data_IF_476350740739
#
_entry.id   IF_476350740739
#
_cell.length_a   1.000
_cell.length_b   1.000
_cell.length_c   1.000
_cell.angle_alpha   90.00
_cell.angle_beta   90.00
_cell.angle_gamma   90.00
#
_symmetry.space_group_name_H-M   'P 1'
#
loop_
_entity.id
_entity.type
_entity.pdbx_description
1 polymer ?
#
# COMPACT_ATOMS: atom_id res chain seq x y z
N UNK A 1 -51.43 27.25 -24.83
CA UNK A 1 -51.10 27.40 -23.41
C UNK A 1 -50.39 26.29 -23.06
N UNK A 2 -49.02 26.03 -23.24
CA UNK A 2 -48.16 24.96 -23.22
C UNK A 2 -47.31 24.88 -21.67
N UNK A 3 -47.14 23.69 -21.31
CA UNK A 3 -46.84 23.54 -20.08
C UNK A 3 -45.70 22.80 -20.14
N UNK A 4 -44.62 23.71 -19.14
CA UNK A 4 -43.28 23.31 -19.09
C UNK A 4 -42.73 21.61 -18.87
N UNK A 5 -41.63 21.31 -19.80
CA UNK A 5 -40.88 20.30 -19.55
C UNK A 5 -40.66 19.87 -18.28
N UNK A 6 -41.31 18.78 -17.70
CA UNK A 6 -39.96 17.81 -16.76
C UNK A 6 -38.48 17.26 -17.22
N UNK A 7 -38.12 18.36 -16.31
CA UNK A 7 -36.15 17.54 -17.01
C UNK A 7 -36.20 16.56 -15.85
N UNK A 8 -36.08 14.85 -16.31
CA UNK A 8 -35.99 13.80 -15.34
C UNK A 8 -34.57 13.75 -15.25
N UNK A 9 -34.03 14.34 -13.78
CA UNK A 9 -32.66 14.18 -13.56
C UNK A 9 -32.13 12.95 -13.10
N UNK A 10 -31.81 12.11 -13.92
CA UNK A 10 -30.97 11.01 -13.83
C UNK A 10 -29.78 10.65 -12.36
N UNK A 11 -30.50 9.32 -11.76
CA UNK A 11 -30.27 8.89 -10.24
C UNK A 11 -28.57 9.25 -11.16
N UNK A 12 -27.68 10.22 -9.97
CA UNK A 12 -26.39 9.29 -9.21
C UNK A 12 -26.17 8.45 -9.73
N UNK A 13 -24.99 7.87 -10.32
CA UNK A 13 -24.57 6.60 -10.76
C UNK A 13 -24.27 6.26 -9.12
N UNK A 14 -25.17 5.27 -8.52
CA UNK A 14 -24.37 4.50 -7.37
C UNK A 14 -23.41 3.30 -7.92
N UNK A 15 -22.00 3.69 -7.58
CA UNK A 15 -20.98 3.27 -7.40
C UNK A 15 -21.14 1.91 -7.30
N UNK A 16 -21.46 0.89 -7.90
CA UNK A 16 -21.62 -0.36 -7.42
C UNK A 16 -20.35 -0.89 -7.19
N UNK A 17 -19.50 -1.39 -6.01
CA UNK A 17 -18.52 -1.83 -5.36
C UNK A 17 -19.09 -3.39 -5.52
N UNK A 18 -18.89 -4.14 -6.68
CA UNK A 18 -19.21 -5.22 -7.21
C UNK A 18 -18.23 -6.01 -5.73
N UNK A 19 -19.31 -6.35 -5.36
CA UNK A 19 -18.59 -7.70 -3.99
C UNK A 19 -18.05 -8.72 -4.45
N UNK A 20 -16.58 -9.14 -4.69
CA UNK A 20 -15.85 -9.89 -5.30
C UNK A 20 -15.98 -10.89 -4.26
N UNK A 21 -16.62 -11.88 -4.41
CA UNK A 21 -17.02 -13.23 -3.96
C UNK A 21 -15.75 -13.64 -2.56
N UNK A 22 -14.77 -12.92 -2.38
CA UNK A 22 -13.66 -13.39 -1.61
C UNK A 22 -13.47 -12.71 0.02
N UNK A 23 -12.83 -13.43 0.71
CA UNK A 23 -12.71 -12.17 2.07
C UNK A 23 -10.96 -11.45 1.16
N UNK A 24 -10.95 -10.38 1.96
CA UNK A 24 -10.42 -9.05 1.82
C UNK A 24 -9.35 -9.63 1.91
N UNK A 25 -8.06 -9.45 0.95
CA UNK A 25 -6.51 -9.77 1.55
C UNK A 25 -6.02 -9.14 2.38
N UNK A 26 -5.14 -9.55 2.83
CA UNK A 26 -4.13 -8.96 3.75
C UNK A 26 -4.11 -7.49 3.46
N UNK A 27 -3.39 -6.96 2.03
CA UNK A 27 -3.01 -5.50 1.84
C UNK A 27 -4.50 -5.05 1.82
N UNK A 28 -5.38 -5.38 1.52
CA UNK A 28 -6.93 -4.14 1.17
C UNK A 28 -7.53 -4.75 2.47
N UNK A 29 -7.00 -5.34 3.80
CA UNK A 29 -7.23 -5.13 5.02
C UNK A 29 -6.77 -3.88 5.95
N UNK A 30 -5.08 -3.73 5.32
CA UNK A 30 -4.39 -2.60 6.40
C UNK A 30 -3.87 -1.56 5.37
N UNK A 31 -4.69 -2.01 4.19
CA UNK A 31 -5.31 -0.34 3.18
C UNK A 31 -6.49 0.48 4.22
N UNK A 32 -7.32 -0.09 4.30
CA UNK A 32 -8.13 0.26 4.78
C UNK A 32 -8.15 0.40 6.24
N UNK A 33 -7.30 0.09 6.79
CA UNK A 33 -7.04 0.38 8.55
C UNK A 33 -6.20 1.94 8.34
N UNK A 34 -5.17 2.16 7.61
CA UNK A 34 -4.03 3.10 7.39
C UNK A 34 -4.76 4.17 6.68
N UNK A 35 -5.40 4.38 5.70
CA UNK A 35 -6.61 5.82 5.00
C UNK A 35 -7.61 5.71 6.38
N UNK A 36 -8.24 4.93 7.22
CA UNK A 36 -8.90 5.53 8.49
C UNK A 36 -8.01 6.23 9.45
N UNK A 37 -6.90 6.33 9.52
CA UNK A 37 -6.20 6.73 10.20
C UNK A 37 -6.53 8.58 10.58
N UNK A 38 -7.00 8.86 11.94
CA UNK A 38 -7.35 10.14 12.54
C UNK A 38 -5.90 10.80 12.64
N UNK A 39 -6.16 12.65 12.74
CA UNK A 39 -4.91 13.20 13.47
C UNK A 39 -4.81 12.59 14.67
N UNK A 40 -3.31 12.47 15.13
CA UNK A 40 -2.59 12.67 16.27
C UNK A 40 -2.84 10.89 16.50
N UNK A 41 -3.00 9.69 15.21
CA UNK A 41 -3.41 8.42 15.49
C UNK A 41 -1.80 7.81 16.24
N UNK A 42 -0.50 8.56 16.23
CA UNK A 42 0.60 8.48 16.87
C UNK A 42 0.78 8.80 18.13
N UNK A 43 -0.37 9.63 18.43
CA UNK A 43 -0.05 10.49 20.10
C UNK A 43 1.46 11.41 20.08
N UNK A 44 1.61 12.30 19.03
CA UNK A 44 2.62 12.72 19.04
C UNK A 44 2.46 14.06 17.96
N UNK A 45 0.59 14.10 17.35
CA UNK A 45 0.67 14.50 16.28
C UNK A 45 0.54 14.40 14.69
N UNK A 46 0.89 13.06 14.72
CA UNK A 46 1.17 12.69 13.08
C UNK A 46 -0.30 12.94 12.37
N UNK A 47 -0.43 13.41 11.13
CA UNK A 47 -1.26 13.73 10.00
C UNK A 47 -1.91 12.43 9.47
N UNK A 48 -2.91 12.80 9.37
CA UNK A 48 -3.26 11.09 8.31
C UNK A 48 -2.72 10.86 7.63
N UNK A 49 -2.17 10.28 7.15
CA UNK A 49 -1.46 9.37 5.64
C UNK A 49 -2.50 10.02 4.21
N UNK A 50 -2.05 10.43 3.31
CA UNK A 50 -2.33 10.78 2.26
C UNK A 50 -2.96 9.38 1.52
N UNK A 51 -4.32 8.96 0.89
CA UNK A 51 -4.62 7.77 0.08
C UNK A 51 -3.69 8.02 -1.24
N UNK A 52 -3.29 9.19 -1.75
CA UNK A 52 -2.48 8.35 -2.82
C UNK A 52 -0.78 7.55 -2.63
N UNK A 53 -0.61 7.79 -1.37
CA UNK A 53 0.65 6.92 -1.08
C UNK A 53 0.18 6.18 -1.00
N UNK A 54 -1.20 5.47 -0.02
CA UNK A 54 -1.37 4.08 0.54
C UNK A 54 -2.27 3.26 -0.95
N UNK A 55 -2.70 3.89 -2.22
CA UNK A 55 -3.19 3.27 -3.33
C UNK A 55 -1.55 3.15 -4.15
N UNK A 56 -0.50 4.33 -3.91
CA UNK A 56 0.43 4.15 -4.27
C UNK A 56 1.44 2.75 -3.96
N UNK A 57 1.16 2.71 -2.82
CA UNK A 57 2.03 1.14 -2.18
C UNK A 57 1.18 0.36 -2.33
N UNK A 58 -0.04 -0.20 -2.12
CA UNK A 58 -0.88 -1.33 -2.39
C UNK A 58 -0.94 -1.68 -3.81
N UNK A 59 -0.86 -0.36 -5.06
CA UNK A 59 -1.00 -0.90 -6.11
C UNK A 59 0.70 -1.81 -7.16
N UNK A 60 1.80 -0.94 -6.08
CA UNK A 60 3.04 -2.06 -6.03
C UNK A 60 3.26 -3.19 -5.73
N UNK A 61 2.39 -3.39 -4.62
CA UNK A 61 2.36 -4.94 -4.02
C UNK A 61 1.46 -6.09 -4.50
N UNK A 62 0.10 -5.28 -5.10
CA UNK A 62 -0.16 -6.29 -6.08
C UNK A 62 -0.03 -6.02 -7.81
N UNK A 63 1.42 -6.02 -8.23
CA UNK A 63 1.80 -6.36 -9.26
C UNK A 63 3.55 -7.19 -9.07
N UNK A 64 3.91 -6.76 -7.52
CA UNK A 64 5.15 -7.27 -7.69
C UNK A 64 5.39 -8.38 -6.68
N UNK A 65 4.29 -8.59 -5.78
CA UNK A 65 3.96 -10.26 -5.02
C UNK A 65 3.32 -11.30 -5.79
N UNK A 66 3.94 -12.08 -5.39
CA UNK A 66 3.65 -13.84 -5.68
C UNK A 66 1.87 -13.94 -5.35
N UNK A 67 1.55 -14.74 -6.38
CA UNK A 67 0.15 -15.04 -6.01
C UNK A 67 -0.73 -15.66 -4.39
N UNK A 68 0.69 -16.01 -3.85
CA UNK A 68 0.11 -17.10 -2.83
C UNK A 68 1.78 -16.96 -1.93
N UNK A 69 1.90 -15.18 -2.24
CA UNK A 69 3.08 -14.50 -0.32
C UNK A 69 2.74 -14.55 0.38
N UNK A 70 3.81 -14.99 1.42
CA UNK A 70 3.67 -14.94 2.60
C UNK A 70 3.30 -13.64 3.09
N UNK A 71 2.64 -13.29 3.89
CA UNK A 71 1.54 -11.69 4.37
C UNK A 71 2.25 -10.58 4.64
N UNK A 72 3.43 -9.50 5.03
CA UNK A 72 3.58 -8.58 5.44
C UNK A 72 2.98 -7.85 6.39
N UNK A 73 3.36 -6.55 6.42
CA UNK A 73 3.02 -5.44 7.28
C UNK A 73 2.75 -4.13 6.61
N UNK A 74 1.79 -3.39 6.41
CA UNK A 74 2.05 -2.10 6.26
C UNK A 74 1.89 -1.46 7.54
N UNK A 75 3.05 -0.25 7.11
CA UNK A 75 3.17 0.69 8.49
C UNK A 75 3.45 1.89 8.32
N UNK A 76 2.35 2.78 8.59
CA UNK A 76 2.37 3.91 8.72
C UNK A 76 3.34 4.62 9.34
N UNK A 77 4.25 5.82 8.52
CA UNK A 77 5.08 6.97 8.83
C UNK A 77 4.21 7.85 9.78
N UNK A 78 5.10 8.61 10.87
CA UNK A 78 4.50 9.79 11.21
C UNK A 78 4.85 10.90 10.10
N UNK A 79 5.54 10.80 9.17
CA UNK A 79 5.56 11.67 8.47
C UNK A 79 5.03 11.51 7.19
N UNK A 80 4.04 10.88 6.92
CA UNK A 80 2.85 10.49 5.67
C UNK A 80 3.67 9.49 5.00
N UNK A 81 4.64 8.79 5.16
CA UNK A 81 4.98 7.00 4.60
C UNK A 81 4.10 5.99 5.37
N UNK A 82 3.98 4.86 4.12
CA UNK A 82 3.73 3.45 4.28
C UNK A 82 5.15 2.87 3.86
N UNK A 83 5.53 2.11 4.85
CA UNK A 83 6.26 1.06 4.30
C UNK A 83 5.37 -0.43 4.54
N UNK A 84 5.57 -1.26 3.69
CA UNK A 84 5.44 -2.55 3.47
C UNK A 84 6.85 -3.31 3.65
N UNK A 85 6.75 -4.64 4.72
CA UNK A 85 8.23 -5.05 5.41
C UNK A 85 7.93 -6.47 5.95
N UNK A 86 8.79 -7.26 5.70
CA UNK A 86 8.82 -8.46 5.99
C UNK A 86 9.57 -8.33 6.50
N UNK A 87 9.67 -9.52 7.87
CA UNK A 87 11.24 -9.95 8.80
C UNK A 87 11.34 -11.73 8.34
N UNK A 88 12.06 -12.09 7.85
CA UNK A 88 11.64 -13.37 7.63
C UNK A 88 13.54 -14.12 8.19
N UNK A 89 13.45 -15.00 8.75
CA UNK A 89 14.74 -16.18 9.32
C UNK A 89 16.03 -15.29 8.78
N UNK A 90 16.12 -15.36 7.18
CA UNK A 90 17.35 -15.12 6.80
C UNK A 90 17.60 -13.53 6.15
N UNK A 91 16.49 -12.95 5.92
CA UNK A 91 16.34 -11.70 5.30
C UNK A 91 14.97 -10.74 5.55
N UNK A 92 15.33 -9.41 5.87
CA UNK A 92 14.49 -8.35 6.10
C UNK A 92 14.34 -7.68 4.74
N UNK A 93 12.94 -7.31 4.29
CA UNK A 93 12.56 -6.34 3.46
C UNK A 93 11.69 -5.33 3.76
N UNK A 94 11.90 -4.38 3.15
CA UNK A 94 10.86 -2.98 3.06
C UNK A 94 10.97 -2.53 1.72
N UNK A 95 9.58 -2.60 1.54
CA UNK A 95 9.45 -1.42 0.40
C UNK A 95 8.45 0.31 1.17
N UNK A 96 9.29 1.08 1.11
CA UNK A 96 9.04 2.10 1.41
C UNK A 96 8.04 3.37 -0.21
N UNK A 97 6.89 3.79 0.76
CA UNK A 97 7.06 5.08 0.15
C UNK A 97 6.50 6.34 0.37
N UNK A 98 7.72 7.49 0.73
CA UNK A 98 7.08 8.76 1.24
C UNK A 98 6.17 9.76 1.13
N UNK A 99 6.10 10.39 1.62
CA UNK A 99 5.53 11.29 1.58
C UNK A 99 5.05 12.11 0.12
N UNK A 100 5.97 12.70 -0.65
CA UNK A 100 6.45 13.00 -1.46
C UNK A 100 5.96 12.25 -2.60
N UNK A 101 6.01 10.42 -2.59
CA UNK A 101 6.05 9.66 -3.29
C UNK A 101 7.15 8.84 -3.80
N UNK A 102 8.41 9.40 -3.04
CA UNK A 102 9.42 8.90 -3.44
C UNK A 102 9.54 7.06 -2.95
N UNK A 103 10.20 6.31 -4.01
CA UNK A 103 10.30 5.15 -4.03
C UNK A 103 11.25 4.39 -3.10
N UNK A 104 11.36 3.62 -2.14
CA UNK A 104 12.83 2.89 -1.74
C UNK A 104 12.55 1.82 -1.78
N UNK A 105 13.81 0.62 -1.48
CA UNK A 105 13.41 -0.23 -1.58
C UNK A 105 14.76 -0.87 -0.18
N UNK A 106 14.66 -1.47 0.91
CA UNK A 106 15.49 -1.76 2.04
C UNK A 106 15.74 -3.39 2.10
N UNK A 107 16.78 -3.79 1.53
CA UNK A 107 17.01 -5.16 2.13
C UNK A 107 18.22 -5.30 3.09
N UNK A 108 17.95 -6.56 3.94
CA UNK A 108 18.67 -6.83 5.29
C UNK A 108 19.16 -8.29 5.39
N UNK A 109 20.28 -8.95 4.82
CA UNK A 109 20.72 -10.33 5.02
C UNK A 109 21.09 -10.63 6.68
N UNK A 110 19.84 -11.00 7.20
CA UNK A 110 20.15 -11.36 8.56
C UNK A 110 21.60 -12.19 8.91
N UNK A 111 22.14 -12.83 7.73
CA UNK A 111 23.58 -14.74 7.66
C UNK A 111 24.04 -13.19 7.97
N UNK A 112 24.24 -12.64 6.84
CA UNK A 112 25.77 -11.41 6.52
C UNK A 112 25.65 -10.13 7.89
N UNK A 113 24.75 -9.58 8.07
CA UNK A 113 24.77 -8.58 8.61
C UNK A 113 24.76 -7.52 7.60
N UNK A 114 24.36 -7.32 6.38
CA UNK A 114 24.53 -6.79 5.47
C UNK A 114 22.73 -6.22 4.89
N UNK A 115 23.69 -4.94 4.54
CA UNK A 115 22.12 -4.17 4.12
C UNK A 115 22.39 -3.44 2.85
N UNK A 116 21.01 -3.42 2.14
CA UNK A 116 21.28 -2.79 0.64
C UNK A 116 19.96 -2.16 0.29
N UNK A 117 20.28 -0.75 0.05
CA UNK A 117 19.30 0.12 -0.30
C UNK A 117 18.68 0.85 -1.40
N UNK A 118 17.78 0.82 -2.51
CA UNK A 118 17.61 1.09 -3.57
C UNK A 118 16.11 2.43 -3.68
N UNK A 119 16.53 3.32 -4.73
CA UNK A 119 15.66 4.12 -5.28
C UNK A 119 14.96 3.96 -6.33
N UNK A 120 13.64 4.54 -7.11
CA UNK A 120 12.66 4.81 -7.59
C UNK A 120 12.87 3.45 -8.57
N UNK A 121 13.00 3.52 -9.62
CA UNK A 121 12.87 1.90 -10.74
C UNK A 121 13.88 0.85 -10.03
N UNK A 122 15.02 0.91 -9.23
CA UNK A 122 16.36 0.00 -8.83
C UNK A 122 15.39 -0.51 -7.79
N UNK A 123 14.55 0.36 -6.84
CA UNK A 123 13.78 0.07 -5.39
C UNK A 123 12.74 -1.31 -5.88
N UNK A 124 11.88 -0.59 -6.88
CA UNK A 124 11.06 -1.58 -7.39
C UNK A 124 11.87 -2.97 -7.66
N UNK A 125 12.89 -3.13 -8.57
CA UNK A 125 13.42 -4.06 -9.08
C UNK A 125 14.09 -4.92 -8.06
N UNK A 126 14.26 -4.36 -6.99
CA UNK A 126 14.69 -5.12 -6.22
C UNK A 126 13.78 -5.72 -5.51
N UNK A 127 13.08 -4.94 -4.99
CA UNK A 127 11.68 -5.77 -4.08
C UNK A 127 11.58 -7.14 -5.18
N UNK A 128 11.27 -6.34 -6.43
CA UNK A 128 10.24 -7.49 -7.18
C UNK A 128 11.26 -8.98 -6.99
N UNK A 129 12.52 -8.74 -7.36
CA UNK A 129 13.55 -10.00 -7.31
C UNK A 129 13.16 -10.87 -6.14
N UNK A 130 13.99 -10.09 -4.83
CA UNK A 130 13.56 -10.65 -3.34
C UNK A 130 11.94 -10.87 -2.94
N UNK A 131 11.03 -10.53 -3.91
CA UNK A 131 9.62 -10.85 -3.46
C UNK A 131 9.24 -12.47 -4.62
N UNK A 132 9.92 -12.39 -5.11
CA UNK A 132 9.63 -13.83 -6.36
C UNK A 132 10.51 -14.95 -5.95
N UNK A 133 12.01 -14.41 -4.73
CA UNK A 133 12.72 -15.45 -3.98
C UNK A 133 12.28 -16.16 -2.33
N UNK A 134 11.78 -14.94 -2.23
CA UNK A 134 12.04 -15.27 -0.63
C UNK A 134 10.48 -15.39 -0.13
N UNK A 135 9.57 -14.49 -1.14
CA UNK A 135 7.87 -14.80 -0.17
C UNK A 135 7.10 -15.46 -1.07
N UNK A 136 7.66 -16.43 -2.18
CA UNK A 136 6.59 -17.26 -2.90
C UNK A 136 6.05 -18.40 -1.97
#
# INVERSE_FOLDING_TARGET
MVTPNAVWLRPSKEIRVSKGDGDPTWIEQQSLRIKGLSYDWDGYGAEPIDDEVVDRITGLLGQCLPKHSKRGSLVPGADGSVQAEWHLPKISIGLLIDADETISCWVHDNVSDTETEKFGWDAISLFKMIADFSLA
#
